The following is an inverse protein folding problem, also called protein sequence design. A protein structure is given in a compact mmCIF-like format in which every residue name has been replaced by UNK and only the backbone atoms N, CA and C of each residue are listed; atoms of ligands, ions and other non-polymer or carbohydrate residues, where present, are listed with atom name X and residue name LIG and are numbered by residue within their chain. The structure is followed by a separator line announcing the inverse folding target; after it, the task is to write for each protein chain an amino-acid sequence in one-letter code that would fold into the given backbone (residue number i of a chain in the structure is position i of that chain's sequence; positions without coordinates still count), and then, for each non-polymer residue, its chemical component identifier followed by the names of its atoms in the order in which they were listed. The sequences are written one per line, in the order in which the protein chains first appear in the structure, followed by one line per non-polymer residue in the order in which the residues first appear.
data_IF_719645662220
#
_entry.id   IF_719645662220
#
_cell.length_a   1.000
_cell.length_b   1.000
_cell.length_c   1.000
_cell.angle_alpha   90.00
_cell.angle_beta   90.00
_cell.angle_gamma   90.00
#
_symmetry.space_group_name_H-M   'P 1'
#
loop_
_entity.id
_entity.type
_entity.pdbx_description
1 polymer ?
#
# COMPACT_ATOMS: atom_id res chain seq x y z
N UNK A 1 8.39 -14.96 10.73
CA UNK A 1 8.18 -15.07 9.64
C UNK A 1 9.04 -14.66 9.00
N UNK A 2 8.53 -13.48 8.61
CA UNK A 2 9.57 -12.34 7.60
C UNK A 2 11.22 -11.96 7.65
N UNK A 3 11.65 -12.46 9.31
CA UNK A 3 12.70 -12.95 9.23
C UNK A 3 13.43 -14.08 8.77
N UNK A 4 12.78 -15.00 8.50
CA UNK A 4 13.18 -16.09 8.03
C UNK A 4 13.20 -16.36 6.43
N UNK A 5 11.75 -15.72 6.08
CA UNK A 5 12.13 -15.11 4.46
C UNK A 5 13.10 -14.31 3.92
N UNK A 6 13.64 -13.31 5.04
CA UNK A 6 14.69 -12.31 3.90
C UNK A 6 16.05 -12.68 4.74
N UNK A 7 15.95 -13.53 5.67
CA UNK A 7 17.74 -13.62 6.33
C UNK A 7 17.57 -15.02 7.01
N UNK A 8 16.90 -16.11 6.59
CA UNK A 8 16.93 -17.20 6.90
C UNK A 8 18.39 -17.90 6.77
N UNK A 9 19.34 -17.68 6.08
CA UNK A 9 20.74 -18.00 5.82
C UNK A 9 21.36 -17.26 7.11
N UNK A 10 21.30 -16.33 7.27
CA UNK A 10 21.87 -15.34 8.34
C UNK A 10 21.61 -15.41 9.69
N UNK A 11 20.67 -15.77 10.62
CA UNK A 11 20.12 -15.93 11.57
C UNK A 11 19.45 -17.04 12.13
N UNK A 12 19.27 -17.70 11.10
CA UNK A 12 18.78 -19.94 10.74
C UNK A 12 19.51 -20.59 10.28
N UNK A 13 20.63 -20.16 10.09
CA UNK A 13 21.63 -21.13 9.15
C UNK A 13 21.04 -22.84 9.34
N UNK A 14 20.86 -23.21 10.60
CA UNK A 14 20.74 -25.09 10.53
C UNK A 14 19.52 -25.21 10.17
N UNK A 15 18.25 -24.04 10.45
CA UNK A 15 17.19 -24.42 9.84
C UNK A 15 16.91 -24.99 8.11
N UNK A 16 16.81 -26.17 7.89
CA UNK A 16 16.96 -26.88 7.09
C UNK A 16 15.37 -27.15 6.55
N UNK A 17 14.63 -27.49 5.22
CA UNK A 17 13.75 -28.13 5.14
C UNK A 17 14.45 -28.81 3.76
N UNK A 18 13.61 -29.86 3.69
CA UNK A 18 14.24 -31.03 2.90
C UNK A 18 16.02 -31.44 2.39
N UNK A 19 16.90 -30.34 3.17
CA UNK A 19 18.22 -30.42 3.25
C UNK A 19 18.06 -28.26 2.74
N UNK A 20 17.76 -27.64 2.31
CA UNK A 20 17.02 -26.60 1.85
C UNK A 20 17.28 -25.37 2.85
N UNK A 21 17.93 -24.53 2.90
CA UNK A 21 17.83 -23.38 4.07
C UNK A 21 16.52 -22.83 3.98
N UNK A 22 16.40 -22.76 5.34
CA UNK A 22 14.54 -21.75 5.15
C UNK A 22 14.58 -20.22 4.69
N UNK A 23 15.53 -19.92 4.00
CA UNK A 23 15.26 -18.70 3.62
C UNK A 23 15.21 -19.11 2.02
N UNK A 24 16.20 -19.95 1.32
CA UNK A 24 16.08 -20.46 -0.20
C UNK A 24 14.33 -21.45 -0.17
N UNK A 25 14.49 -22.09 0.74
CA UNK A 25 12.97 -22.63 0.46
C UNK A 25 11.94 -21.81 0.26
N UNK A 26 11.59 -20.39 0.84
CA UNK A 26 10.63 -19.65 1.38
C UNK A 26 10.43 -18.96 -0.07
N UNK A 27 11.51 -18.26 -0.42
CA UNK A 27 11.70 -17.25 -1.48
C UNK A 27 11.29 -18.57 -2.59
N UNK A 28 12.16 -19.39 -2.74
CA UNK A 28 11.87 -19.94 -4.43
C UNK A 28 10.72 -20.54 -4.41
N UNK A 29 9.85 -21.08 -3.08
CA UNK A 29 8.03 -21.69 -3.26
C UNK A 29 7.62 -20.40 -3.98
N UNK A 30 7.51 -19.16 -2.59
CA UNK A 30 7.22 -18.01 -3.11
C UNK A 30 6.89 -17.88 -5.13
N UNK A 31 8.69 -17.10 -5.40
CA UNK A 31 8.69 -17.36 -6.64
C UNK A 31 8.43 -17.98 -7.51
N UNK A 32 8.73 -19.06 -7.37
CA UNK A 32 7.70 -20.11 -8.14
C UNK A 32 6.20 -20.41 -8.46
N UNK A 33 5.52 -20.21 -7.33
CA UNK A 33 4.04 -19.97 -7.16
C UNK A 33 3.98 -19.04 -8.24
N UNK A 34 4.38 -17.26 -7.87
CA UNK A 34 3.99 -16.16 -9.34
C UNK A 34 4.46 -16.71 -10.58
N UNK A 35 5.57 -17.21 -10.96
CA UNK A 35 6.30 -17.62 -11.85
C UNK A 35 5.43 -18.46 -12.98
N UNK A 36 4.63 -19.19 -12.12
CA UNK A 36 3.74 -20.36 -12.44
C UNK A 36 2.29 -19.96 -13.16
N UNK A 37 1.88 -18.80 -12.16
CA UNK A 37 0.99 -17.88 -12.65
C UNK A 37 1.21 -17.06 -14.00
N UNK A 38 2.27 -16.27 -14.16
CA UNK A 38 2.84 -15.82 -15.06
C UNK A 38 2.82 -16.70 -16.58
N UNK A 39 3.59 -17.67 -16.29
CA UNK A 39 3.39 -18.80 -17.22
C UNK A 39 2.23 -18.98 -18.17
N UNK A 40 0.91 -19.30 -17.19
CA UNK A 40 -0.41 -19.57 -17.63
C UNK A 40 -0.77 -17.80 -18.66
N UNK A 41 -0.75 -17.23 -17.96
CA UNK A 41 -0.64 -15.26 -18.67
C UNK A 41 0.07 -15.50 -19.78
N UNK A 42 1.08 -15.51 -19.93
CA UNK A 42 2.11 -15.54 -20.74
C UNK A 42 1.11 -16.09 -22.39
N UNK A 43 1.15 -17.83 -21.57
CA UNK A 43 0.33 -18.52 -22.63
C UNK A 43 -0.76 -18.36 -23.29
N UNK A 44 -1.70 -17.43 -22.52
CA UNK A 44 -2.86 -17.16 -22.43
C UNK A 44 -3.33 -16.08 -23.90
N UNK A 45 -3.68 -15.95 -25.02
CA UNK A 45 -3.77 -14.37 -26.08
C UNK A 45 -4.50 -13.72 -25.35
N UNK A 46 -3.70 -12.62 -25.17
CA UNK A 46 -4.31 -11.33 -24.84
C UNK A 46 -4.44 -10.94 -23.51
N UNK A 47 -4.10 -12.06 -23.02
CA UNK A 47 -3.54 -11.44 -21.49
C UNK A 47 -2.04 -10.93 -21.30
N UNK A 48 -1.32 -11.50 -21.21
CA UNK A 48 0.31 -10.60 -21.43
C UNK A 48 0.27 -9.16 -22.26
N UNK A 49 0.84 -8.29 -21.67
CA UNK A 49 1.10 -6.87 -22.35
C UNK A 49 -0.15 -6.16 -23.15
N UNK A 50 -1.31 -6.83 -22.52
CA UNK A 50 -3.14 -6.48 -22.67
C UNK A 50 -3.01 -6.08 -21.69
N UNK A 51 -3.52 -7.13 -20.60
CA UNK A 51 -4.23 -7.05 -19.76
C UNK A 51 -3.72 -6.88 -18.55
N UNK A 52 -2.69 -7.81 -18.33
CA UNK A 52 -1.81 -8.03 -17.13
C UNK A 52 -0.07 -7.38 -17.82
N UNK A 53 -0.06 -6.26 -16.85
CA UNK A 53 1.31 -5.46 -17.55
C UNK A 53 2.37 -5.72 -16.53
N UNK A 54 2.39 -6.16 -15.11
CA UNK A 54 3.18 -6.87 -14.32
C UNK A 54 3.02 -7.32 -13.31
N UNK A 55 3.82 -7.30 -12.33
CA UNK A 55 3.74 -7.62 -11.31
C UNK A 55 4.28 -7.35 -9.67
N UNK A 56 3.38 -7.24 -8.68
CA UNK A 56 4.33 -7.24 -7.56
C UNK A 56 4.80 -7.73 -7.08
N UNK A 57 5.98 -7.39 -6.26
CA UNK A 57 6.77 -8.57 -5.30
C UNK A 57 6.49 -8.93 -4.01
N UNK A 58 5.95 -8.26 -3.40
CA UNK A 58 5.37 -8.49 -2.17
C UNK A 58 4.57 -7.39 -1.35
N UNK A 59 3.19 -8.25 -1.12
CA UNK A 59 2.71 -6.99 -0.37
C UNK A 59 2.86 -7.06 1.05
N UNK A 60 3.51 -5.64 1.36
CA UNK A 60 3.66 -4.70 2.85
C UNK A 60 4.71 -5.72 3.08
N UNK A 61 6.11 -6.01 2.89
CA UNK A 61 7.34 -6.72 3.21
C UNK A 61 7.73 -5.83 4.63
N UNK A 62 8.24 -6.87 5.35
CA UNK A 62 8.48 -6.39 7.08
C UNK A 62 9.88 -7.04 6.92
N UNK A 63 11.01 -6.13 7.54
CA UNK A 63 12.52 -7.17 7.96
C UNK A 63 12.12 -7.71 9.23
N UNK A 64 10.74 -7.77 9.89
CA UNK A 64 10.93 -8.34 11.30
C UNK A 64 11.63 -8.06 12.03
N UNK A 65 12.35 -8.74 12.62
CA UNK A 65 13.94 -8.78 13.60
C UNK A 65 14.86 -8.23 13.39
N UNK A 66 14.82 -8.13 11.57
CA UNK A 66 16.09 -8.10 11.04
C UNK A 66 16.68 -6.84 11.40
N UNK A 67 17.60 -6.36 11.70
CA UNK A 67 18.42 -5.08 12.65
C UNK A 67 17.84 -4.42 13.85
N UNK A 68 17.22 -5.82 14.31
CA UNK A 68 16.31 -4.92 15.82
C UNK A 68 18.15 -5.65 16.89
N UNK A 69 18.54 -3.92 17.41
CA UNK A 69 19.71 -3.79 18.58
C UNK A 69 19.41 -4.81 19.86
N UNK A 70 18.58 -4.90 19.96
CA UNK A 70 18.03 -5.14 21.59
C UNK A 70 16.44 -5.68 21.45
N UNK A 71 16.38 -7.64 21.33
CA UNK A 71 15.11 -8.21 21.46
C UNK A 71 14.49 -8.27 22.82
N UNK A 72 15.05 -7.60 23.78
CA UNK A 72 14.22 -7.39 25.04
C UNK A 72 13.51 -6.21 25.66
N UNK A 73 13.54 -5.39 24.68
CA UNK A 73 12.49 -4.51 24.71
C UNK A 73 12.06 -3.55 23.68
N UNK A 74 10.98 -2.80 23.36
CA UNK A 74 9.92 -2.81 22.53
C UNK A 74 10.73 -1.97 21.30
N UNK A 75 11.23 -2.60 19.98
CA UNK A 75 12.27 -1.38 19.12
C UNK A 75 11.25 -0.10 18.86
N UNK A 76 12.51 0.61 18.27
CA UNK A 76 12.01 2.25 18.35
C UNK A 76 11.11 2.63 16.81
N UNK A 77 11.77 1.32 16.02
CA UNK A 77 11.27 1.37 14.82
C UNK A 77 9.76 0.86 14.76
N UNK A 78 9.07 0.11 16.30
CA UNK A 78 7.68 -0.25 16.04
C UNK A 78 6.93 0.83 16.29
N UNK A 79 6.61 1.74 15.40
CA UNK A 79 6.14 3.08 15.62
C UNK A 79 4.12 2.86 16.25
N UNK A 80 4.06 1.90 14.82
CA UNK A 80 2.82 1.53 16.26
C UNK A 80 2.60 0.65 16.67
N UNK A 81 1.67 0.44 17.94
CA UNK A 81 1.51 0.00 19.00
C UNK A 81 0.19 0.15 19.60
N UNK A 82 -0.73 -1.04 19.97
CA UNK A 82 -1.66 -1.92 20.32
C UNK A 82 -2.31 -2.43 20.85
N UNK A 83 -2.97 -2.81 22.26
CA UNK A 83 -3.39 -4.01 23.04
C UNK A 83 -2.19 -3.93 23.48
N UNK A 84 -1.83 -5.64 23.63
CA UNK A 84 -0.95 -6.50 23.57
C UNK A 84 0.28 -6.31 22.60
N UNK A 85 1.43 -5.24 23.23
CA UNK A 85 2.27 -5.32 22.18
C UNK A 85 3.65 -6.02 22.87
N UNK A 86 4.24 -7.38 23.06
CA UNK A 86 5.28 -7.86 23.50
C UNK A 86 6.29 -7.78 22.20
N UNK A 87 7.90 -7.34 23.19
CA UNK A 87 8.72 -7.56 22.94
C UNK A 87 9.16 -8.81 21.88
N UNK A 88 10.30 -8.85 21.28
CA UNK A 88 10.38 -9.78 20.34
C UNK A 88 10.90 -10.94 21.37
N UNK A 89 11.87 -10.66 22.64
CA UNK A 89 11.85 -11.87 23.29
C UNK A 89 11.01 -12.34 24.23
N UNK A 90 9.67 -11.53 24.74
CA UNK A 90 8.46 -11.90 25.22
C UNK A 90 7.93 -12.75 24.33
N UNK A 91 7.42 -12.56 22.67
CA UNK A 91 6.89 -12.93 21.79
C UNK A 91 7.68 -14.27 21.45
N UNK A 92 9.15 -14.88 21.56
CA UNK A 92 9.56 -15.91 22.21
C UNK A 92 9.14 -16.85 23.45
N UNK A 93 9.22 -15.55 24.26
CA UNK A 93 8.87 -16.83 25.51
C UNK A 93 7.15 -17.48 24.96
N UNK A 94 6.14 -16.36 25.15
CA UNK A 94 5.01 -17.03 24.62
C UNK A 94 4.37 -18.03 23.87
N UNK A 95 5.82 -17.51 22.51
CA UNK A 95 5.43 -18.38 21.40
C UNK A 95 6.44 -20.56 21.86
N UNK A 96 6.55 -20.16 22.99
CA UNK A 96 7.74 -21.34 23.38
C UNK A 96 6.59 -21.78 24.45
N UNK A 97 5.22 -21.01 25.08
CA UNK A 97 4.15 -21.46 25.97
C UNK A 97 4.67 -21.27 27.31
N UNK A 98 5.33 -20.17 27.60
CA UNK A 98 5.85 -19.56 28.75
C UNK A 98 5.41 -18.26 29.11
N UNK A 99 4.71 -18.22 30.22
CA UNK A 99 3.28 -17.48 30.40
C UNK A 99 5.10 -15.35 30.63
N UNK A 100 4.18 -14.60 30.10
CA UNK A 100 5.14 -13.40 30.08
C UNK A 100 3.92 -12.30 30.41
N UNK A 101 4.65 -11.34 31.40
CA UNK A 101 3.86 -10.35 31.17
C UNK A 101 4.56 -9.04 29.99
N UNK A 102 3.67 -8.76 29.61
CA UNK A 102 3.35 -7.69 28.17
C UNK A 102 2.66 -6.40 28.52
N UNK A 103 3.68 -5.43 27.79
CA UNK A 103 3.11 -4.48 28.02
C UNK A 103 1.86 -3.89 27.00
N UNK A 104 0.75 -3.52 27.70
CA UNK A 104 -0.45 -2.63 27.39
C UNK A 104 -0.53 -1.26 26.33
N UNK A 105 -1.10 -1.26 25.32
CA UNK A 105 -1.09 0.16 24.10
C UNK A 105 -2.16 0.44 23.68
N UNK A 106 -2.63 1.75 24.16
CA UNK A 106 -4.15 2.38 23.79
C UNK A 106 -3.51 3.05 22.52
N UNK A 107 -4.12 3.31 21.64
CA UNK A 107 -4.34 4.14 20.49
C UNK A 107 -5.16 5.73 20.47
N UNK A 108 -4.69 6.56 20.80
CA UNK A 108 -5.57 8.23 21.35
C UNK A 108 -5.14 9.11 20.03
N UNK A 109 -5.81 10.33 19.68
CA UNK A 109 -5.60 11.25 18.99
C UNK A 109 -4.03 11.93 18.64
N UNK A 110 -3.29 11.77 19.86
CA UNK A 110 -1.81 11.33 19.28
C UNK A 110 -0.79 10.25 19.33
N UNK A 111 -1.61 9.47 18.81
CA UNK A 111 -0.64 8.39 18.45
C UNK A 111 -0.94 7.12 19.88
N UNK A 112 0.18 6.12 19.80
CA UNK A 112 0.16 5.17 20.91
C UNK A 112 0.71 5.59 22.30
N UNK A 113 -0.20 5.02 23.30
CA UNK A 113 0.27 5.20 24.36
C UNK A 113 0.16 3.62 25.61
N UNK A 114 1.12 3.85 26.28
CA UNK A 114 1.12 2.81 27.48
C UNK A 114 0.14 2.94 28.64
N UNK A 115 -0.80 1.75 28.02
CA UNK A 115 -2.15 2.10 28.95
C UNK A 115 -1.43 1.15 30.11
N UNK A 116 -0.97 0.44 30.55
CA UNK A 116 -0.22 -0.63 31.69
C UNK A 116 0.73 -1.84 30.86
N UNK A 117 0.35 -2.83 31.67
CA UNK A 117 1.13 -4.65 31.43
C UNK A 117 -0.14 -5.29 31.74
N UNK A 118 0.21 -6.64 31.26
CA UNK A 118 -0.84 -7.44 31.26
C UNK A 118 -0.06 -8.88 31.13
N UNK A 119 -0.25 -9.97 32.40
CA UNK A 119 -0.16 -11.43 32.41
C UNK A 119 -0.59 -12.02 31.19
N UNK A 120 -0.18 -12.64 30.20
CA UNK A 120 -0.72 -13.46 29.64
C UNK A 120 0.25 -15.12 30.00
N UNK A 121 -0.77 -16.02 29.91
CA UNK A 121 -0.59 -17.23 30.05
C UNK A 121 -0.95 -18.07 28.94
N UNK A 122 -0.14 -18.31 28.23
CA UNK A 122 -0.06 -19.29 26.66
C UNK A 122 -1.04 -20.70 27.08
N UNK A 123 -1.00 -21.05 28.52
CA UNK A 123 -1.49 -22.37 29.06
C UNK A 123 -0.25 -23.84 28.88
N UNK A 124 0.88 -23.68 28.63
CA UNK A 124 1.87 -24.09 27.87
C UNK A 124 1.52 -24.66 26.73
N UNK A 125 0.52 -24.13 25.58
CA UNK A 125 0.35 -24.11 24.44
C UNK A 125 1.52 -23.57 23.94
N UNK A 126 2.36 -24.32 22.82
CA UNK A 126 3.02 -23.91 22.13
C UNK A 126 2.97 -23.82 20.49
N UNK A 127 3.78 -22.44 20.25
CA UNK A 127 3.85 -22.30 18.19
C UNK A 127 4.53 -23.67 17.39
N UNK A 128 5.38 -24.42 18.11
CA UNK A 128 6.37 -25.28 17.37
C UNK A 128 5.78 -26.79 17.68
N UNK A 129 5.58 -27.03 16.83
CA UNK A 129 5.62 -29.11 16.47
C UNK A 129 6.49 -29.62 17.90
N UNK A 130 5.41 -30.48 17.92
CA UNK A 130 6.10 -31.62 18.52
C UNK A 130 7.08 -31.95 18.46
N UNK A 131 8.03 -31.97 19.86
CA UNK A 131 9.44 -32.22 19.91
C UNK A 131 10.48 -31.44 19.09
N UNK A 132 9.67 -30.60 18.42
CA UNK A 132 10.64 -29.64 17.70
C UNK A 132 10.68 -28.14 18.80
N UNK A 133 11.88 -27.70 18.80
CA UNK A 133 12.39 -26.59 19.76
C UNK A 133 12.51 -25.60 19.31
N UNK A 134 12.34 -24.24 19.95
CA UNK A 134 12.03 -23.09 19.52
C UNK A 134 13.47 -22.33 18.49
N UNK A 135 13.25 -22.34 17.26
CA UNK A 135 14.56 -22.32 16.37
C UNK A 135 15.13 -20.82 16.75
N UNK A 136 15.24 -20.15 17.76
CA UNK A 136 15.61 -19.10 18.01
C UNK A 136 16.87 -19.79 19.62
N UNK A 137 16.55 -20.71 20.18
CA UNK A 137 17.08 -21.71 20.93
C UNK A 137 18.06 -22.96 20.63
N UNK A 138 17.47 -23.17 19.31
CA UNK A 138 18.44 -23.89 18.64
C UNK A 138 20.15 -23.09 17.78
N UNK A 139 20.03 -21.71 17.98
CA UNK A 139 20.51 -21.17 17.49
C UNK A 139 21.18 -20.21 18.90
N UNK A 140 21.15 -20.45 19.93
CA UNK A 140 21.58 -20.12 21.32
C UNK A 140 21.34 -18.54 20.93
N UNK A 141 20.28 -17.78 20.92
CA UNK A 141 19.61 -16.27 21.05
C UNK A 141 19.07 -16.40 22.65
N UNK A 142 18.55 -17.53 23.56
CA UNK A 142 17.86 -17.69 24.86
C UNK A 142 18.09 -19.31 24.97
N UNK A 143 18.22 -19.28 26.82
CA UNK A 143 18.03 -20.77 27.27
C UNK A 143 16.74 -21.12 27.64
N UNK A 144 16.55 -22.15 27.00
CA UNK A 144 14.82 -22.55 27.54
C UNK A 144 14.73 -23.35 28.60
N UNK A 145 15.92 -23.84 29.40
CA UNK A 145 16.18 -24.39 30.69
C UNK A 145 16.10 -23.39 31.71
N UNK A 146 16.73 -22.66 31.63
CA UNK A 146 16.43 -21.30 32.51
C UNK A 146 15.49 -19.77 32.25
N UNK A 147 15.04 -19.73 30.89
CA UNK A 147 13.95 -18.58 30.38
C UNK A 147 15.13 -17.26 30.04
N UNK A 148 16.49 -18.03 30.04
CA UNK A 148 16.91 -15.81 30.18
C UNK A 148 17.46 -15.81 28.56
N UNK A 149 17.26 -14.51 27.97
CA UNK A 149 17.95 -14.40 27.10
C UNK A 149 19.69 -14.38 27.01
N UNK A 150 20.00 -14.59 26.19
CA UNK A 150 21.58 -15.02 26.25
C UNK A 150 22.10 -13.88 24.92
N UNK A 151 21.83 -13.79 23.93
CA UNK A 151 21.94 -13.09 22.70
C UNK A 151 20.86 -11.97 22.56
N UNK A 152 20.99 -10.64 22.87
CA UNK A 152 19.87 -9.40 23.09
C UNK A 152 20.28 -9.07 21.60
N UNK A 153 21.09 -8.89 20.81
CA UNK A 153 22.01 -7.72 19.68
C UNK A 153 22.09 -8.94 18.48
N UNK A 154 21.30 -10.15 18.70
CA UNK A 154 21.70 -11.47 18.10
C UNK A 154 21.14 -10.93 16.18
N UNK A 155 19.79 -10.27 15.68
CA UNK A 155 19.13 -9.48 14.80
C UNK A 155 19.96 -8.40 13.90
N UNK A 156 21.09 -7.70 15.05
CA UNK A 156 21.99 -6.33 14.06
C UNK A 156 22.99 -6.64 13.43
N UNK A 157 23.16 -8.16 13.79
CA UNK A 157 24.60 -8.24 13.19
C UNK A 157 24.76 -9.28 11.89
N UNK A 158 25.09 -9.22 10.92
CA UNK A 158 24.96 -10.04 9.69
C UNK A 158 26.27 -10.70 10.34
N UNK A 159 26.13 -12.01 10.74
CA UNK A 159 26.83 -13.01 11.15
C UNK A 159 27.90 -14.24 10.23
N UNK A 160 27.58 -13.83 8.66
CA UNK A 160 28.35 -13.81 7.76
C UNK A 160 29.63 -13.03 7.74
N UNK A 161 29.46 -11.74 7.93
CA UNK A 161 30.05 -10.78 7.61
C UNK A 161 30.61 -9.85 9.01
N UNK A 162 30.19 -10.33 9.73
CA UNK A 162 30.21 -9.41 11.39
C UNK A 162 30.00 -8.04 11.15
N UNK A 163 29.47 -7.11 10.18
CA UNK A 163 29.22 -6.34 10.44
C UNK A 163 27.37 -6.13 10.75
N UNK A 164 27.55 -4.54 11.14
CA UNK A 164 25.78 -4.29 11.50
C UNK A 164 25.38 -4.56 10.44
N UNK A 165 23.71 -5.36 10.38
CA UNK A 165 23.30 -5.90 9.21
C UNK A 165 22.31 -4.77 8.80
N UNK A 166 22.20 -4.57 7.36
CA UNK A 166 21.07 -3.49 6.27
C UNK A 166 19.97 -4.00 6.08
N UNK A 167 19.06 -3.83 6.30
CA UNK A 167 17.61 -5.24 5.72
C UNK A 167 17.43 -4.73 4.20
N UNK A 168 17.57 -3.45 3.85
CA UNK A 168 17.13 -2.73 2.73
C UNK A 168 18.46 -3.55 1.84
N UNK A 169 19.68 -3.36 1.84
CA UNK A 169 20.89 -3.84 1.25
C UNK A 169 21.25 -5.59 1.11
N UNK A 170 20.96 -5.99 2.60
CA UNK A 170 21.79 -7.59 2.52
C UNK A 170 20.51 -8.31 2.30
N UNK A 171 19.20 -7.82 2.22
CA UNK A 171 18.16 -8.61 2.35
C UNK A 171 17.04 -8.42 0.98
N UNK A 172 16.44 -7.56 1.38
CA UNK A 172 15.55 -6.79 -0.18
C UNK A 172 15.97 -6.74 -1.08
N UNK A 173 17.27 -5.79 -1.70
CA UNK A 173 17.39 -5.76 -3.08
C UNK A 173 17.99 -7.08 -3.58
N UNK A 174 18.06 -7.81 -3.07
CA UNK A 174 18.80 -9.27 -3.34
C UNK A 174 17.33 -10.24 -3.48
N UNK A 175 16.11 -10.00 -2.90
CA UNK A 175 15.16 -10.76 -2.89
C UNK A 175 14.29 -9.94 -4.28
N UNK A 176 14.31 -9.06 -4.36
CA UNK A 176 14.05 -8.43 -5.62
C UNK A 176 14.33 -8.26 -7.20
N UNK A 177 15.69 -8.22 -7.08
CA UNK A 177 16.37 -8.90 -7.98
C UNK A 177 16.47 -10.15 -8.32
N UNK A 178 16.01 -11.26 -7.29
CA UNK A 178 15.99 -13.13 -7.98
C UNK A 178 14.50 -12.84 -8.16
N UNK A 179 13.53 -12.27 -7.53
CA UNK A 179 11.93 -12.04 -8.16
C UNK A 179 12.01 -11.99 -9.53
N UNK A 180 12.66 -10.41 -9.73
CA UNK A 180 12.61 -9.90 -11.46
C UNK A 180 13.09 -10.89 -12.32
N UNK A 181 14.49 -11.64 -11.90
CA UNK A 181 14.97 -12.26 -13.23
C UNK A 181 14.25 -13.33 -13.17
N UNK A 182 13.56 -13.97 -12.44
CA UNK A 182 12.77 -15.15 -12.29
C UNK A 182 11.10 -14.94 -13.21
N UNK A 183 10.48 -13.93 -12.96
CA UNK A 183 9.24 -13.69 -13.90
C UNK A 183 9.71 -13.33 -14.95
N UNK A 184 10.72 -12.13 -14.78
CA UNK A 184 11.42 -12.12 -16.70
C UNK A 184 11.98 -12.89 -17.14
N UNK A 185 12.50 -14.14 -16.84
CA UNK A 185 12.54 -15.79 -17.83
C UNK A 185 10.75 -15.97 -17.87
N UNK A 186 10.09 -15.81 -17.73
CA UNK A 186 8.55 -16.45 -18.32
C UNK A 186 7.74 -14.94 -19.18
N UNK A 187 8.16 -13.59 -18.94
CA UNK A 187 7.07 -12.50 -19.21
C UNK A 187 8.20 -11.33 -19.23
N UNK A 188 8.79 -11.64 -20.45
CA UNK A 188 10.19 -10.27 -20.70
C UNK A 188 9.95 -8.89 -20.49
N UNK A 189 8.57 -8.58 -20.90
CA UNK A 189 8.37 -7.43 -20.90
C UNK A 189 7.38 -7.05 -19.51
N UNK A 190 7.19 -7.83 -18.66
CA UNK A 190 6.77 -7.30 -17.29
C UNK A 190 6.94 -6.41 -16.45
N UNK A 191 6.35 -5.40 -16.11
CA UNK A 191 6.95 -4.29 -15.53
C UNK A 191 6.78 -4.86 -13.67
N UNK A 192 8.08 -4.67 -12.97
CA UNK A 192 8.20 -5.23 -11.86
C UNK A 192 7.98 -4.11 -11.06
N UNK A 193 6.36 -3.94 -10.06
CA UNK A 193 5.95 -2.97 -9.17
C UNK A 193 6.81 -3.75 -7.66
N UNK A 194 7.91 -2.55 -7.70
CA UNK A 194 8.65 -2.91 -6.37
C UNK A 194 8.44 -2.02 -4.98
N UNK A 195 7.70 -2.96 -4.11
CA UNK A 195 7.00 -2.44 -3.01
C UNK A 195 8.12 -2.25 -1.28
N UNK A 196 8.09 -0.79 -1.25
CA UNK A 196 8.88 -1.08 -0.44
C UNK A 196 8.54 -1.35 1.14
N UNK A 197 9.06 -1.68 2.45
CA UNK A 197 8.61 -1.64 3.72
C UNK A 197 7.35 -0.50 4.03
N UNK A 198 6.69 -0.88 4.58
CA UNK A 198 5.50 0.23 4.85
C UNK A 198 6.31 1.24 6.06
N UNK A 199 6.66 2.50 5.12
CA UNK A 199 6.92 3.43 6.41
C UNK A 199 8.54 3.21 6.81
N UNK A 200 9.19 2.54 6.03
CA UNK A 200 10.10 2.40 6.20
C UNK A 200 11.07 3.01 4.47
N UNK A 201 11.88 3.58 5.02
CA UNK A 201 12.80 4.27 4.06
C UNK A 201 14.10 3.29 3.40
N UNK A 202 13.73 3.00 1.96
CA UNK A 202 15.25 2.33 1.73
C UNK A 202 16.27 3.08 1.84
N UNK A 203 17.60 2.45 2.68
CA UNK A 203 18.99 3.17 2.89
C UNK A 203 20.08 3.09 1.57
N UNK A 204 19.51 2.38 0.24
CA UNK A 204 20.37 1.83 -0.56
C UNK A 204 19.47 1.94 -2.04
N UNK A 205 19.84 3.05 -3.00
CA UNK A 205 19.28 2.56 -4.57
C UNK A 205 18.98 1.13 -5.15
N UNK A 206 18.05 0.86 -5.83
CA UNK A 206 17.99 -0.57 -6.43
C UNK A 206 18.47 -0.10 -8.12
N UNK A 207 19.54 -0.49 -8.15
CA UNK A 207 20.34 0.37 -9.62
C UNK A 207 20.31 -0.95 -10.56
N UNK A 208 19.92 -2.20 -10.45
CA UNK A 208 20.66 -3.54 -11.26
C UNK A 208 18.99 -3.92 -11.75
N UNK A 209 17.97 -3.49 -11.62
CA UNK A 209 17.02 -4.11 -12.43
C UNK A 209 16.55 -3.67 -13.72
N UNK A 210 17.42 -2.25 -14.53
CA UNK A 210 16.99 -1.74 -15.64
C UNK A 210 16.01 -1.32 -15.38
N UNK A 211 15.06 -1.31 -17.02
CA UNK A 211 13.77 -0.35 -17.52
C UNK A 211 12.77 -1.50 -16.76
N UNK A 212 11.85 -0.82 -17.17
CA UNK A 212 10.00 -1.37 -16.57
C UNK A 212 9.74 -1.57 -15.35
N UNK A 213 9.92 -1.19 -14.52
CA UNK A 213 9.83 -1.33 -12.99
C UNK A 213 8.82 0.22 -12.44
N UNK A 214 8.08 0.06 -11.68
CA UNK A 214 7.63 1.15 -11.15
C UNK A 214 7.87 1.48 -9.48
N UNK A 215 8.11 2.01 -8.64
CA UNK A 215 8.05 2.33 -7.20
C UNK A 215 6.09 1.89 -7.17
N UNK A 216 6.28 0.71 -6.20
CA UNK A 216 4.87 0.24 -5.42
C UNK A 216 4.89 0.79 -3.86
N UNK A 217 4.61 1.69 -3.26
CA UNK A 217 4.32 1.97 -1.97
C UNK A 217 3.02 2.06 -1.79
N UNK A 218 2.77 1.95 -0.32
CA UNK A 218 1.27 2.28 0.01
C UNK A 218 0.89 3.38 1.05
N UNK A 219 -0.35 4.18 0.82
CA UNK A 219 -0.10 5.23 1.56
C UNK A 219 -1.42 5.12 2.29
N UNK A 220 -1.75 5.16 3.83
CA UNK A 220 -2.82 5.42 4.12
C UNK A 220 -2.83 6.75 5.22
N UNK A 221 -4.32 7.56 5.76
CA UNK A 221 -3.93 8.30 7.10
C UNK A 221 -4.69 7.32 8.28
N UNK A 222 -3.10 7.09 8.18
CA UNK A 222 -3.47 5.74 9.96
C UNK A 222 -4.19 6.31 10.81
N UNK A 223 -4.40 7.89 11.09
CA UNK A 223 -4.97 8.72 12.54
C UNK A 223 -6.39 7.80 11.90
N UNK A 224 -6.98 8.14 10.91
CA UNK A 224 -8.03 7.71 10.52
C UNK A 224 -8.76 6.45 10.45
N UNK A 225 -7.62 5.40 9.53
CA UNK A 225 -7.72 4.25 9.26
C UNK A 225 -7.53 3.23 11.13
N UNK A 226 -6.84 3.95 11.88
CA UNK A 226 -6.49 3.33 13.32
C UNK A 226 -7.87 3.68 14.38
N UNK A 227 -8.33 5.07 14.54
CA UNK A 227 -9.26 5.55 15.22
C UNK A 227 -10.96 5.66 14.50
N UNK A 228 -10.82 5.05 13.23
CA UNK A 228 -11.98 5.01 12.52
C UNK A 228 -13.00 6.24 12.71
N UNK A 229 -11.61 7.21 12.54
CA UNK A 229 -12.83 8.32 12.70
C UNK A 229 -11.91 9.49 12.15
N UNK A 230 -12.62 10.14 10.80
CA UNK A 230 -12.21 11.33 9.95
C UNK A 230 -11.54 12.26 10.12
N UNK A 231 -10.75 12.71 10.55
CA UNK A 231 -10.06 14.10 11.14
C UNK A 231 -10.18 15.26 10.44
N UNK A 232 -11.44 16.12 10.24
CA UNK A 232 -11.58 16.96 9.36
C UNK A 232 -10.79 18.49 9.58
N UNK A 233 -10.49 18.75 10.64
CA UNK A 233 -10.05 20.25 11.24
C UNK A 233 -8.76 20.46 11.22
N UNK A 234 -7.68 18.91 11.33
CA UNK A 234 -6.58 18.99 11.23
C UNK A 234 -6.07 17.30 10.97
N UNK A 235 -4.43 17.60 10.43
CA UNK A 235 -4.00 16.76 10.57
C UNK A 235 -2.55 16.90 10.43
N UNK A 236 -1.86 15.98 10.66
CA UNK A 236 -0.26 16.37 11.38
C UNK A 236 0.47 15.56 10.02
N UNK A 237 1.37 16.13 9.44
CA UNK A 237 2.91 16.61 8.79
C UNK A 237 3.56 15.27 9.29
N UNK A 238 3.40 13.83 9.86
CA UNK A 238 4.06 13.10 10.96
C UNK A 238 5.66 12.62 9.99
N UNK A 239 5.36 12.37 8.68
CA UNK A 239 5.91 12.28 7.61
C UNK A 239 7.16 13.31 7.18
N UNK A 240 6.95 14.87 7.48
CA UNK A 240 7.71 15.62 7.38
C UNK A 240 8.88 15.78 8.56
N UNK A 241 7.83 15.45 9.34
CA UNK A 241 8.49 16.00 11.25
C UNK A 241 9.72 14.61 10.90
N UNK A 242 8.97 13.19 10.98
CA UNK A 242 10.34 12.46 10.67
C UNK A 242 11.57 12.60 9.93
N UNK A 243 11.01 13.09 8.90
CA UNK A 243 12.13 13.86 7.83
C UNK A 243 13.13 14.95 8.71
N UNK A 244 12.39 15.84 9.65
CA UNK A 244 13.06 16.52 10.18
C UNK A 244 12.86 18.39 9.87
N UNK A 245 11.81 17.98 9.20
CA UNK A 245 11.81 18.93 8.60
C UNK A 245 10.92 20.00 9.33
N UNK A 246 10.50 19.89 10.46
CA UNK A 246 9.94 20.81 11.73
C UNK A 246 10.93 20.04 12.86
N UNK A 247 11.59 21.28 13.66
CA UNK A 247 12.03 21.06 14.75
C UNK A 247 11.14 20.37 15.76
N UNK A 248 9.77 20.57 16.32
CA UNK A 248 9.12 19.85 17.28
C UNK A 248 7.43 19.68 16.32
N UNK A 249 7.06 18.73 16.56
CA UNK A 249 5.73 18.09 16.25
C UNK A 249 4.59 18.97 16.10
N UNK A 250 4.67 19.81 17.24
CA UNK A 250 3.39 20.85 17.42
C UNK A 250 3.67 22.05 16.14
N UNK A 251 4.69 21.44 15.27
CA UNK A 251 5.17 22.91 14.11
C UNK A 251 4.70 21.72 12.24
N UNK A 252 4.44 20.48 12.84
CA UNK A 252 4.01 19.69 11.85
C UNK A 252 2.38 19.90 11.66
N UNK A 253 1.58 20.42 12.79
CA UNK A 253 -0.02 20.34 12.75
C UNK A 253 -0.75 21.27 11.65
N UNK A 254 -1.21 20.69 10.73
CA UNK A 254 -2.05 21.52 10.10
C UNK A 254 -3.44 22.02 10.01
N UNK A 255 -3.83 22.80 9.46
CA UNK A 255 -5.27 23.49 10.44
C UNK A 255 -6.12 23.54 8.98
N UNK A 256 -7.66 23.19 9.39
CA UNK A 256 -8.53 23.19 8.34
C UNK A 256 -8.64 22.06 7.72
N UNK A 257 -9.98 21.96 6.94
CA UNK A 257 -9.80 20.63 5.54
C UNK A 257 -8.66 20.81 4.40
N UNK A 258 -8.13 22.17 4.09
CA UNK A 258 -6.96 22.55 3.30
C UNK A 258 -5.77 22.06 3.85
N UNK A 259 -5.94 22.24 5.12
CA UNK A 259 -4.34 21.68 6.09
C UNK A 259 -4.26 20.39 6.12
N UNK A 260 -5.38 19.46 6.01
CA UNK A 260 -5.48 18.28 5.64
C UNK A 260 -5.29 17.71 4.55
N UNK A 261 -5.71 18.26 3.49
CA UNK A 261 -5.35 17.80 2.05
C UNK A 261 -3.91 18.58 1.91
N UNK A 262 -3.58 19.59 2.15
CA UNK A 262 -1.96 19.89 2.39
C UNK A 262 -0.66 18.81 2.97
N UNK A 263 -0.95 18.51 4.20
CA UNK A 263 -0.23 17.37 4.62
C UNK A 263 -0.19 16.02 4.03
N UNK A 264 -1.42 15.26 3.49
CA UNK A 264 -1.46 14.44 3.31
C UNK A 264 -0.85 14.53 1.70
N UNK A 265 -0.99 15.46 0.65
CA UNK A 265 -0.46 15.62 -0.33
C UNK A 265 1.31 15.75 -0.24
N UNK A 266 1.84 16.43 1.14
CA UNK A 266 2.92 16.40 1.17
C UNK A 266 3.55 14.98 1.35
N UNK A 267 2.95 14.23 2.29
CA UNK A 267 3.13 12.88 2.82
C UNK A 267 3.24 11.83 1.37
N UNK A 268 2.53 12.31 0.65
CA UNK A 268 2.35 10.87 -0.88
C UNK A 268 3.44 11.29 -1.55
N UNK A 269 3.56 12.64 -1.51
CA UNK A 269 4.64 13.42 -2.14
C UNK A 269 6.12 12.94 -1.96
N UNK A 270 6.28 12.89 -0.63
CA UNK A 270 7.68 12.36 -0.18
C UNK A 270 7.70 10.89 -0.75
N UNK A 271 6.59 9.95 -0.58
CA UNK A 271 6.82 8.52 -0.93
C UNK A 271 7.38 8.24 -2.47
N UNK A 272 6.68 9.12 -3.38
CA UNK A 272 7.08 9.56 -4.57
C UNK A 272 8.75 9.58 -4.78
N UNK A 273 8.58 10.97 -4.14
CA UNK A 273 10.47 11.17 -4.15
C UNK A 273 11.15 10.27 -3.98
N UNK A 274 10.96 9.66 -2.64
CA UNK A 274 11.71 8.28 -2.14
C UNK A 274 11.70 7.41 -3.43
N UNK A 275 10.68 6.72 -4.12
CA UNK A 275 11.23 6.23 -5.31
C UNK A 275 11.85 6.48 -6.20
N UNK A 276 12.09 8.03 -6.74
CA UNK A 276 12.64 8.33 -7.38
C UNK A 276 14.41 7.90 -6.76
N UNK A 277 14.43 8.52 -5.53
CA UNK A 277 15.59 8.41 -5.00
C UNK A 277 16.10 6.43 -4.77
N UNK A 278 15.33 5.38 -5.03
CA UNK A 278 15.51 4.30 -5.00
C UNK A 278 15.57 3.38 -6.12
N UNK A 279 14.45 4.00 -6.94
CA UNK A 279 14.42 3.28 -8.06
C UNK A 279 14.78 4.02 -9.36
N UNK A 280 15.44 5.62 -9.42
CA UNK A 280 15.70 6.17 -10.35
C UNK A 280 14.25 6.67 -10.60
N UNK A 281 14.85 7.45 -11.90
CA UNK A 281 13.40 8.27 -13.23
C UNK A 281 12.60 7.33 -13.54
N UNK A 282 11.51 6.35 -12.40
CA UNK A 282 10.78 5.69 -13.03
C UNK A 282 8.97 6.23 -12.44
N UNK A 283 8.24 5.44 -12.86
CA UNK A 283 7.18 5.58 -12.46
C UNK A 283 6.88 5.15 -10.94
N UNK A 284 5.74 5.72 -10.23
CA UNK A 284 4.87 5.75 -9.09
C UNK A 284 3.33 5.31 -9.25
N UNK A 285 3.60 4.51 -8.44
CA UNK A 285 2.20 3.63 -8.81
C UNK A 285 1.65 3.13 -6.93
N UNK A 286 1.08 4.27 -6.26
CA UNK A 286 0.65 3.71 -4.99
C UNK A 286 -0.27 2.32 -4.96
N UNK A 287 0.13 1.51 -4.64
CA UNK A 287 -0.26 -0.33 -4.73
C UNK A 287 -1.15 -0.07 -3.88
N UNK A 288 -1.52 0.92 -2.50
CA UNK A 288 -2.71 0.58 -1.92
C UNK A 288 -2.76 2.03 -1.57
N UNK A 289 -3.97 2.14 -1.46
CA UNK A 289 -4.51 3.03 -0.49
C UNK A 289 -6.03 3.33 0.08
N UNK A 290 -6.73 4.03 0.38
CA UNK A 290 -8.10 3.94 0.55
C UNK A 290 -8.88 4.82 2.37
N UNK A 291 -9.96 4.81 2.35
CA UNK A 291 -10.37 4.79 3.81
C UNK A 291 -11.57 3.96 4.50
N UNK A 292 -11.49 3.64 5.54
CA UNK A 292 -12.48 2.74 6.43
C UNK A 292 -14.37 3.29 6.65
N UNK A 293 -14.78 2.32 5.55
CA UNK A 293 -16.25 2.40 5.81
C UNK A 293 -16.87 2.26 7.08
N UNK A 294 -15.94 1.79 8.21
CA UNK A 294 -16.79 0.76 9.50
C UNK A 294 -16.63 2.05 10.16
N UNK A 295 -16.29 3.66 9.90
CA UNK A 295 -16.27 4.67 10.84
C UNK A 295 -17.78 4.93 11.08
N UNK A 296 -17.98 5.43 12.42
CA UNK A 296 -19.23 4.83 13.24
C UNK A 296 -20.40 6.47 12.99
N UNK A 297 -19.60 7.35 12.49
CA UNK A 297 -20.49 8.64 12.72
C UNK A 297 -21.41 8.68 10.79
N UNK A 298 -21.30 7.96 10.32
CA UNK A 298 -21.87 7.93 9.13
C UNK A 298 -22.17 6.39 8.18
N UNK A 299 -22.74 5.73 8.89
CA UNK A 299 -22.86 4.39 7.67
C UNK A 299 -24.26 4.94 7.24
N UNK A 300 -24.61 3.76 6.27
CA UNK A 300 -25.75 4.15 4.97
C UNK A 300 -26.73 4.91 5.73
N UNK A 301 -27.46 5.51 4.80
CA UNK A 301 -27.57 5.49 3.39
C UNK A 301 -26.20 6.80 2.82
N UNK A 302 -25.82 7.77 3.63
CA UNK A 302 -25.45 9.47 3.55
C UNK A 302 -24.38 9.03 3.17
N UNK A 303 -23.36 8.15 4.09
CA UNK A 303 -21.83 8.09 3.88
C UNK A 303 -20.86 9.40 4.15
N UNK A 304 -21.27 10.41 4.79
CA UNK A 304 -21.35 11.89 4.78
C UNK A 304 -19.75 12.15 4.98
N UNK A 305 -19.29 11.22 5.85
CA UNK A 305 -17.78 11.60 6.46
C UNK A 305 -16.84 10.82 5.55
N UNK A 306 -17.36 9.61 5.29
CA UNK A 306 -15.96 8.65 4.45
C UNK A 306 -16.35 9.53 3.22
N UNK A 307 -17.50 10.00 2.47
CA UNK A 307 -17.25 10.79 0.84
C UNK A 307 -16.17 11.87 1.37
N UNK A 308 -16.18 12.79 2.53
CA UNK A 308 -15.03 13.63 2.57
C UNK A 308 -13.92 13.57 2.97
N UNK A 309 -13.49 11.96 3.73
CA UNK A 309 -12.30 11.40 3.71
C UNK A 309 -11.86 10.94 2.66
N UNK A 310 -12.77 10.21 1.79
CA UNK A 310 -12.50 9.63 0.41
C UNK A 310 -12.20 10.81 -0.49
N UNK A 311 -12.80 12.20 -0.98
CA UNK A 311 -12.23 13.35 -1.54
C UNK A 311 -11.10 13.85 -1.04
N UNK A 312 -11.25 13.99 0.56
CA UNK A 312 -9.59 14.66 0.76
C UNK A 312 -8.59 13.57 0.62
N UNK A 313 -8.38 12.30 0.68
CA UNK A 313 -7.55 11.22 0.25
C UNK A 313 -7.16 11.73 -1.76
N UNK A 314 -8.19 11.64 -2.18
CA UNK A 314 -8.58 11.50 -3.69
C UNK A 314 -7.95 13.28 -4.28
N UNK A 315 -8.33 14.56 -3.65
CA UNK A 315 -7.81 15.92 -3.66
C UNK A 315 -5.72 15.58 -3.37
N UNK A 316 -5.41 14.98 -2.59
CA UNK A 316 -4.42 14.67 -1.85
C UNK A 316 -3.51 13.78 -3.42
N UNK A 317 -4.11 12.94 -3.43
CA UNK A 317 -3.63 11.76 -4.65
C UNK A 317 -2.96 12.97 -5.84
N UNK A 318 -4.06 13.52 -6.34
CA UNK A 318 -4.00 14.31 -7.69
C UNK A 318 -3.32 15.37 -7.22
N UNK A 319 -2.89 16.40 -6.52
CA UNK A 319 -2.19 17.07 -6.02
C UNK A 319 -0.06 16.93 -5.90
N UNK A 320 -0.34 15.55 -5.31
CA UNK A 320 1.04 14.95 -5.05
C UNK A 320 1.16 14.27 -6.86
N UNK A 321 0.38 14.28 -7.80
CA UNK A 321 0.76 14.07 -9.29
C UNK A 321 1.37 12.93 -9.24
N UNK A 322 0.81 11.31 -8.65
CA UNK A 322 0.91 10.02 -8.61
C UNK A 322 -0.60 9.10 -9.36
N UNK A 323 -0.24 8.13 -9.77
CA UNK A 323 -1.41 7.19 -10.08
C UNK A 323 -1.48 6.12 -8.63
N UNK A 324 -2.41 5.79 -8.59
CA UNK A 324 -3.24 5.02 -6.95
C UNK A 324 -4.02 3.74 -7.89
N UNK A 325 -4.04 2.67 -6.66
CA UNK A 325 -5.21 1.72 -6.89
C UNK A 325 -5.45 2.32 -5.48
N UNK A 326 -7.27 2.13 -5.16
CA UNK A 326 -8.21 2.53 -4.23
C UNK A 326 -8.60 0.88 -3.74
N UNK A 327 -8.07 0.79 -2.47
CA UNK A 327 -7.76 -0.44 -1.38
C UNK A 327 -9.61 0.02 -1.05
N UNK A 328 -10.64 -1.04 -1.47
CA UNK A 328 -10.83 -1.96 -2.33
C UNK A 328 -11.88 -2.38 -3.26
N UNK A 329 -11.95 -3.03 -3.92
CA UNK A 329 -13.39 -3.83 -4.23
C UNK A 329 -13.79 -5.36 -4.16
N UNK A 330 -14.46 -5.27 -3.22
CA UNK A 330 -15.20 -7.18 -2.86
C UNK A 330 -16.47 -6.84 -3.13
N UNK A 331 -16.89 -8.20 -4.10
CA UNK A 331 -18.33 -7.92 -4.63
C UNK A 331 -19.25 -8.97 -3.63
N UNK A 332 -18.53 -9.44 -2.19
CA UNK A 332 -18.85 -10.04 -0.94
C UNK A 332 -18.84 -8.98 0.17
N UNK A 333 -18.34 -8.02 0.16
CA UNK A 333 -18.43 -6.88 1.37
C UNK A 333 -19.71 -7.04 2.00
N UNK A 334 -19.41 -6.93 3.56
CA UNK A 334 -20.82 -6.94 4.26
C UNK A 334 -20.86 -6.03 5.23
N UNK A 335 -21.42 -4.96 5.93
CA UNK A 335 -21.03 -4.13 7.13
C UNK A 335 -20.77 -5.10 8.29
N UNK A 336 -21.29 -6.45 8.24
CA UNK A 336 -20.50 -7.34 10.11
C UNK A 336 -19.32 -7.82 9.47
N UNK A 337 -18.50 -8.46 8.70
CA UNK A 337 -17.67 -9.06 8.45
C UNK A 337 -16.86 -7.98 7.27
N UNK A 338 -17.08 -7.03 6.70
CA UNK A 338 -16.52 -6.13 5.94
C UNK A 338 -15.68 -7.40 4.72
N UNK A 339 -14.94 -7.06 4.39
CA UNK A 339 -14.14 -8.21 3.01
C UNK A 339 -14.10 -10.17 3.67
N UNK A 340 -14.60 -10.16 4.54
CA UNK A 340 -14.51 -11.50 4.55
C UNK A 340 -12.99 -12.46 5.23
N UNK A 341 -12.40 -11.45 5.29
CA UNK A 341 -10.45 -12.09 4.32
C UNK A 341 -9.86 -11.55 6.59
N UNK A 342 -10.04 -10.32 6.75
CA UNK A 342 -9.24 -10.01 7.82
C UNK A 342 -10.19 -9.16 8.50
N UNK A 343 -11.44 -8.53 8.21
CA UNK A 343 -12.65 -8.05 8.85
C UNK A 343 -12.26 -6.56 8.46
N UNK A 344 -11.33 -6.40 7.11
CA UNK A 344 -11.61 -4.76 6.58
C UNK A 344 -12.53 -4.42 6.45
N UNK A 345 -13.39 -3.06 6.28
CA UNK A 345 -14.68 -2.95 5.43
C UNK A 345 -14.09 -1.56 4.85
N UNK A 346 -13.38 -2.08 3.73
CA UNK A 346 -12.88 -0.37 2.89
C UNK A 346 -13.24 -0.48 1.89
N UNK A 347 -14.10 -1.41 1.31
CA UNK A 347 -14.45 -1.44 0.09
C UNK A 347 -15.52 -0.28 -1.00
N UNK A 348 -15.07 -0.24 -1.80
CA UNK A 348 -16.28 1.18 -2.36
C UNK A 348 -17.58 0.42 -2.71
N UNK A 349 -17.96 -0.80 -2.10
CA UNK A 349 -19.24 -1.80 -2.77
C UNK A 349 -19.46 -2.67 -1.71
N UNK A 350 -20.80 -2.30 -1.18
CA UNK A 350 -21.08 -3.39 -0.57
C UNK A 350 -22.42 -4.11 -0.47
N UNK A 351 -22.51 -5.15 -0.19
CA UNK A 351 -23.53 -6.33 -0.60
C UNK A 351 -25.04 -5.61 0.13
N UNK A 352 -24.98 -5.17 1.22
CA UNK A 352 -25.59 -4.24 2.27
C UNK A 352 -26.60 -2.95 1.71
N UNK A 353 -25.82 -2.74 0.78
CA UNK A 353 -26.14 -1.52 0.21
C UNK A 353 -26.86 -1.77 -1.18
N UNK A 354 -26.53 -2.86 -1.64
CA UNK A 354 -27.31 -2.72 -2.97
C UNK A 354 -28.32 -3.02 -2.82
N UNK A 355 -29.55 -2.38 -3.35
CA UNK A 355 -31.41 -2.61 -3.46
C UNK A 355 -31.34 -3.81 -4.11
N UNK A 356 -30.56 -4.21 -5.16
CA UNK A 356 -30.98 -5.34 -6.03
C UNK A 356 -29.93 -6.74 -5.55
N UNK A 357 -30.24 -7.85 -4.67
CA UNK A 357 -29.34 -8.89 -4.35
C UNK A 357 -29.07 -9.72 -5.30
N UNK A 358 -29.83 -9.85 -6.39
CA UNK A 358 -29.82 -10.62 -7.25
C UNK A 358 -29.31 -10.05 -8.42
N UNK A 359 -28.38 -10.74 -9.30
CA UNK A 359 -27.87 -10.15 -10.37
C UNK A 359 -28.45 -10.38 -11.70
N UNK A 360 -28.96 -11.34 -11.53
CA UNK A 360 -30.32 -11.41 -12.26
C UNK A 360 -31.53 -10.44 -12.82
N UNK A 361 -31.56 -9.88 -12.07
CA UNK A 361 -33.02 -8.84 -11.57
C UNK A 361 -32.37 -7.24 -11.87
N UNK A 362 -31.35 -7.35 -12.79
CA UNK A 362 -30.77 -6.00 -12.77
C UNK A 362 -30.42 -5.09 -14.11
N UNK A 363 -31.89 -4.03 -14.30
CA UNK A 363 -32.26 -3.76 -15.42
C UNK A 363 -31.49 -2.20 -15.50
N UNK A 364 -31.21 -1.46 -16.38
CA UNK A 364 -30.35 -0.32 -16.54
C UNK A 364 -29.39 0.26 -15.86
N UNK A 365 -29.04 1.55 -16.37
CA UNK A 365 -27.64 1.60 -15.69
C UNK A 365 -27.50 2.55 -14.28
N UNK A 366 -28.72 2.80 -13.57
CA UNK A 366 -28.88 2.71 -11.94
C UNK A 366 -28.58 1.75 -10.99
N UNK A 367 -28.44 0.11 -12.06
CA UNK A 367 -28.04 -0.71 -11.23
C UNK A 367 -26.70 -1.20 -11.26
N UNK A 368 -25.65 -0.49 -12.24
CA UNK A 368 -24.31 -0.27 -12.03
C UNK A 368 -23.58 -0.05 -11.04
N UNK A 369 -24.58 1.13 -10.38
CA UNK A 369 -23.77 1.91 -9.11
C UNK A 369 -24.96 1.05 -7.70
N UNK A 370 -25.79 0.22 -7.91
CA UNK A 370 -26.23 -0.18 -6.69
C UNK A 370 -25.31 -0.81 -5.99
N UNK A 371 -25.48 -0.20 -4.46
CA UNK A 371 -24.85 -0.93 -3.58
C UNK A 371 -23.21 -0.01 -3.32
N UNK A 372 -22.31 0.90 -4.38
CA UNK A 372 -21.18 1.75 -3.94
C UNK A 372 -21.24 2.76 -3.25
N UNK A 373 -20.51 2.80 -3.12
CA UNK A 373 -20.19 3.55 -1.72
C UNK A 373 -19.29 4.98 -2.36
N UNK A 374 -19.67 6.20 -1.53
CA UNK A 374 -18.79 7.22 -1.93
C UNK A 374 -18.26 7.97 -3.14
N UNK A 375 -19.51 7.36 -4.10
CA UNK A 375 -19.53 7.65 -5.46
C UNK A 375 -19.45 8.86 -5.96
N UNK A 376 -19.78 9.60 -5.75
CA UNK A 376 -19.95 10.72 -5.37
C UNK A 376 -17.98 11.81 -5.86
N UNK A 377 -17.42 10.60 -4.86
CA UNK A 377 -15.94 11.42 -4.30
C UNK A 377 -15.30 10.47 -5.20
N UNK A 378 -15.28 9.48 -5.48
CA UNK A 378 -14.34 8.39 -6.15
C UNK A 378 -14.43 8.28 -7.90
N UNK A 379 -15.94 8.37 -8.05
CA UNK A 379 -16.11 8.42 -9.68
C UNK A 379 -15.70 9.44 -10.26
N UNK A 380 -14.35 9.89 -10.72
CA UNK A 380 -14.18 11.36 -10.73
C UNK A 380 -13.32 11.28 -12.52
N UNK A 381 -14.02 12.29 -13.03
CA UNK A 381 -13.14 12.84 -14.40
C UNK A 381 -11.75 12.35 -13.99
N UNK A 382 -10.80 12.16 -15.01
CA UNK A 382 -9.66 12.21 -15.10
C UNK A 382 -8.94 12.07 -17.21
N UNK A 383 -7.79 12.31 -17.26
CA UNK A 383 -7.44 12.13 -18.07
C UNK A 383 -6.54 10.27 -18.30
N UNK A 384 -7.73 9.48 -18.98
CA UNK A 384 -7.02 8.53 -19.55
C UNK A 384 -5.73 8.78 -20.27
N UNK A 385 -5.38 9.30 -21.39
CA UNK A 385 -3.74 9.45 -22.04
C UNK A 385 -4.24 10.54 -22.32
N UNK A 386 -2.75 11.06 -21.81
CA UNK A 386 -1.93 12.63 -21.68
C UNK A 386 -1.25 12.78 -23.06
N UNK A 387 -0.88 13.37 -24.39
CA UNK A 387 -0.26 13.64 -25.61
C UNK A 387 0.76 14.92 -24.59
N UNK A 388 1.44 14.17 -23.69
CA UNK A 388 2.31 15.50 -22.62
C UNK A 388 2.49 14.65 -21.41
N UNK A 389 3.55 15.65 -20.43
CA UNK A 389 3.71 15.69 -19.18
C UNK A 389 2.48 16.24 -18.24
N UNK A 390 2.23 15.34 -17.62
CA UNK A 390 1.18 16.03 -16.63
C UNK A 390 2.12 16.91 -15.38
N UNK A 391 1.04 17.98 -15.88
CA UNK A 391 1.12 18.85 -14.33
C UNK A 391 0.74 19.51 -13.62
N UNK A 392 -0.65 19.46 -13.54
CA UNK A 392 -1.74 19.42 -12.06
C UNK A 392 -2.66 18.31 -12.83
N UNK A 393 -3.75 17.91 -11.56
CA UNK A 393 -5.04 17.36 -12.15
C UNK A 393 -5.40 18.23 -10.67
N UNK A 394 -7.05 18.29 -10.77
CA UNK A 394 -7.71 19.04 -9.40
C UNK A 394 -9.23 18.65 -9.98
N UNK A 395 -10.50 17.87 -9.35
CA UNK A 395 -12.01 17.62 -9.51
C UNK A 395 -12.12 18.02 -8.36
N UNK A 396 -13.63 19.66 -8.36
CA UNK A 396 -13.73 19.98 -7.05
C UNK A 396 -15.43 18.73 -6.92
N UNK A 397 -15.65 17.74 -6.86
CA UNK A 397 -17.27 17.32 -6.83
C UNK A 397 -18.53 18.35 -6.11
N UNK A 398 -17.77 19.38 -5.79
CA UNK A 398 -19.66 19.97 -4.85
C UNK A 398 -19.77 20.67 -6.39
N UNK A 399 -18.39 21.12 -6.95
CA UNK A 399 -18.74 21.99 -7.91
C UNK A 399 -19.06 21.15 -9.72
N UNK A 400 -18.18 19.66 -9.55
CA UNK A 400 -18.54 19.01 -10.98
C UNK A 400 -17.68 19.90 -11.53
N UNK A 401 -16.66 20.53 -11.18
CA UNK A 401 -15.21 21.21 -12.09
C UNK A 401 -14.39 20.07 -12.04
N UNK A 402 -13.93 20.04 -12.92
CA UNK A 402 -12.43 19.07 -13.05
C UNK A 402 -11.48 20.43 -13.71
N UNK A 403 -10.16 20.80 -13.63
CA UNK A 403 -9.03 21.47 -14.22
C UNK A 403 -7.84 20.68 -14.07
N UNK A 404 -7.09 20.21 -14.96
CA UNK A 404 -5.94 19.74 -15.82
C UNK A 404 -5.78 20.72 -16.51
N UNK A 405 -3.89 20.59 -16.29
CA UNK A 405 -2.58 21.43 -17.27
C UNK A 405 -1.67 20.07 -17.33
N UNK A 406 -0.87 19.96 -18.67
CA UNK A 406 -0.22 19.40 -19.24
C UNK A 406 0.72 20.00 -20.18
N UNK A 407 2.00 19.77 -19.90
CA UNK A 407 2.98 20.10 -21.37
C UNK A 407 2.88 19.47 -22.56
N UNK A 408 2.92 19.90 -23.52
CA UNK A 408 2.74 19.18 -24.54
C UNK A 408 3.73 18.70 -25.58
N UNK A 409 4.10 17.13 -25.46
CA UNK A 409 5.28 17.30 -26.62
C UNK A 409 5.39 17.11 -27.42
N UNK A 410 6.53 18.34 -28.00
CA UNK A 410 6.13 19.13 -29.63
C UNK A 410 5.44 20.92 -29.19
N UNK A 411 6.42 21.55 -29.39
CA UNK A 411 6.51 22.78 -29.39
C UNK A 411 5.44 23.44 -30.62
N UNK A 412 4.35 23.65 -30.05
CA UNK A 412 3.30 24.35 -31.23
C UNK A 412 3.57 23.27 -33.05
N UNK A 413 1.65 22.78 -32.75
CA UNK A 413 1.55 22.61 -33.71
C UNK A 413 1.68 21.46 -33.90
N UNK A 414 0.89 20.15 -33.69
CA UNK A 414 0.81 19.10 -34.60
C UNK A 414 -1.02 18.51 -34.30
N UNK A 415 -1.80 19.31 -34.87
CA UNK A 415 -3.17 19.87 -35.00
C UNK A 415 -3.81 19.02 -36.05
N UNK A 416 -3.39 17.65 -35.52
CA UNK A 416 -4.68 16.60 -36.57
C UNK A 416 -6.04 17.28 -36.63
N UNK A 417 -6.73 17.64 -37.48
CA UNK A 417 -8.20 17.60 -37.19
C UNK A 417 -9.22 16.64 -38.47
N UNK A 418 -9.23 15.47 -38.22
CA UNK A 418 -10.53 14.88 -39.23
C UNK A 418 -10.17 14.13 -40.48
N UNK A 419 -8.67 13.50 -40.70
CA UNK A 419 -8.78 12.84 -41.93
C UNK A 419 -8.91 11.33 -41.72
N UNK A 420 -9.19 10.66 -40.06
CA UNK A 420 -9.65 9.43 -39.87
C UNK A 420 -7.84 8.16 -39.91
N UNK A 421 -6.58 8.99 -40.09
CA UNK A 421 -5.55 8.22 -39.91
C UNK A 421 -5.60 8.00 -38.66
N UNK A 422 -4.74 6.52 -38.39
CA UNK A 422 -3.97 6.16 -37.43
C UNK A 422 -2.95 7.26 -36.46
N UNK A 423 -2.61 8.32 -37.02
CA UNK A 423 -1.58 9.31 -36.64
C UNK A 423 -2.29 10.43 -35.65
N UNK A 424 -3.16 10.79 -35.52
CA UNK A 424 -3.93 12.03 -34.82
C UNK A 424 -4.12 11.11 -33.10
N UNK A 425 -2.66 11.89 -32.52
CA UNK A 425 -2.54 12.00 -31.15
C UNK A 425 -3.66 12.77 -30.50
N UNK A 426 -4.55 12.48 -29.58
CA UNK A 426 -5.27 13.16 -28.55
C UNK A 426 -4.94 12.74 -26.88
N UNK A 427 -5.09 14.28 -26.05
CA UNK A 427 -5.58 13.70 -25.02
C UNK A 427 -7.09 13.30 -24.80
N UNK A 428 -7.12 11.98 -24.25
CA UNK A 428 -8.36 11.57 -23.93
C UNK A 428 -8.53 11.62 -22.25
N UNK A 429 -9.93 12.06 -22.17
CA UNK A 429 -10.61 12.36 -20.50
C UNK A 429 -11.46 10.60 -20.40
N UNK A 430 -11.71 10.31 -19.53
CA UNK A 430 -12.98 10.14 -18.89
C UNK A 430 -13.46 10.73 -17.94
N UNK A 431 -15.12 10.96 -18.80
CA UNK A 431 -16.19 11.47 -18.25
C UNK A 431 -17.15 10.29 -16.97
N UNK A 432 -17.35 10.66 -15.71
CA UNK A 432 -17.79 9.70 -15.52
C UNK A 432 -19.52 10.48 -15.46
N UNK A 433 -20.03 9.58 -15.88
CA UNK A 433 -21.83 9.83 -15.97
C UNK A 433 -23.07 10.36 -14.73
N UNK A 434 -22.35 9.64 -13.77
CA UNK A 434 -22.72 10.22 -11.99
C UNK A 434 -22.83 12.06 -11.83
N UNK A 435 -21.52 12.02 -12.60
CA UNK A 435 -21.33 14.01 -12.55
C UNK A 435 -21.97 14.44 -14.14
N UNK A 436 -22.18 14.08 -15.07
CA UNK A 436 -22.07 14.67 -16.53
C UNK A 436 -23.07 13.38 -17.30
N UNK A 437 -24.54 13.17 -16.42
CA UNK A 437 -25.14 12.57 -17.35
C UNK A 437 -26.00 12.92 -18.91
N UNK A 438 -25.50 14.05 -19.43
CA UNK A 438 -25.76 14.54 -20.68
C UNK A 438 -24.91 15.16 -21.39
N UNK A 439 -25.12 15.95 -22.51
CA UNK A 439 -24.26 16.83 -23.16
C UNK A 439 -24.84 18.24 -22.94
N UNK A 440 -25.88 18.29 -22.34
CA UNK A 440 -25.91 19.90 -21.18
C UNK A 440 -25.70 20.06 -20.17
N UNK A 441 -24.93 18.66 -19.54
CA UNK A 441 -24.08 19.22 -17.77
C UNK A 441 -22.48 19.52 -18.34
N UNK A 442 -22.15 19.23 -19.95
CA UNK A 442 -20.64 19.86 -19.75
C UNK A 442 -20.57 20.80 -20.68
N UNK A 443 -19.50 21.54 -19.91
CA UNK A 443 -18.69 22.77 -20.37
C UNK A 443 -17.59 22.44 -20.56
N UNK A 444 -16.59 22.60 -21.69
CA UNK A 444 -15.33 22.22 -21.93
C UNK A 444 -14.66 23.74 -21.90
N UNK A 445 -13.47 24.30 -21.51
CA UNK A 445 -12.86 25.20 -21.85
C UNK A 445 -11.34 24.98 -22.23
N UNK A 446 -11.18 24.91 -22.94
CA UNK A 446 -9.09 24.82 -23.65
C UNK A 446 -8.78 26.20 -23.81
N UNK A 447 -7.11 26.00 -23.13
CA UNK A 447 -6.72 27.73 -23.51
C UNK A 447 -6.25 27.64 -25.10
N UNK A 448 -5.98 26.30 -25.09
CA UNK A 448 -5.51 26.03 -26.43
C UNK A 448 -6.10 24.71 -27.31
N UNK A 449 -6.43 24.48 -28.43
CA UNK A 449 -7.15 23.13 -29.23
C UNK A 449 -8.38 23.20 -29.72
N UNK A 450 -8.54 22.11 -30.28
CA UNK A 450 -10.34 21.77 -30.25
C UNK A 450 -10.74 20.86 -29.59
N UNK A 451 -11.36 20.21 -29.20
CA UNK A 451 -12.49 19.02 -28.31
C UNK A 451 -13.25 19.33 -29.06
N UNK A 452 -13.69 17.52 -27.95
CA UNK A 452 -15.48 16.88 -29.05
C UNK A 452 -15.31 16.37 -27.68
N UNK A 453 -17.04 15.98 -27.21
CA UNK A 453 -17.16 14.64 -26.32
C UNK A 453 -17.90 13.88 -26.52
N UNK A 454 -17.88 13.26 -26.11
CA UNK A 454 -18.73 11.61 -26.04
C UNK A 454 -19.28 10.91 -24.94
N UNK A 455 -20.21 12.01 -24.63
CA UNK A 455 -21.12 11.84 -22.98
C UNK A 455 -21.72 9.93 -23.15
N UNK A 456 -21.87 9.40 -24.37
CA UNK A 456 -22.25 8.10 -23.96
C UNK A 456 -21.44 7.32 -24.28
N UNK A 457 -20.14 7.42 -24.31
CA UNK A 457 -18.92 6.60 -24.84
C UNK A 457 -18.26 7.18 -23.53
N UNK A 458 -18.57 7.96 -22.59
CA UNK A 458 -17.91 8.72 -21.11
C UNK A 458 -16.74 9.11 -21.39
N UNK A 459 -15.94 10.27 -22.93
CA UNK A 459 -15.48 10.62 -23.02
C UNK A 459 -15.24 12.02 -23.31
#
# INVERSE_FOLDING_TARGET
MFTLFFAGEIFAPNLLIDGINIQTYLQQHYINAIAHLAQRIVATEGLADSVVLGYDTMNEPSPGWIGVEDISVLDSRQELRMRLTPTPFESILLGSGIPTTVETWGFGRFGPTKTGTEHVDPKSSRAWLDERQCIWADHGVWDPSTNKLLRKDYFSINHKTHAAIDFTKDCWIPFIEHFTSSLRAVHASAIIFVEPCVGVHPTSPLTTLGDRISYAPHWYDGLTLISKHFQKTFAVDYTGFKMGKYSNIVFSIKLGAKGVVDAHSASIACLRDEGFETIGDHPVLLGETGIPFDMPASRAPEYKLQTQAMNALLDSLERAGVNFTLWNYVSDNTHAHGDGWNGEDLSLWSRDDARVKDATDREGDEVFNDGARCLDAFCRPYPTHTNGDPVSLKFDWKTKSMTYRFRHYGGHACWCVGSGSEDEVYTDFYLPRVHFPTAGDVVVKVDQGLWWVDVEGQR
#
